data_IF_056295839735
#
_entry.id   IF_056295839735
#
_cell.length_a   1.000
_cell.length_b   1.000
_cell.length_c   1.000
_cell.angle_alpha   90.00
_cell.angle_beta   90.00
_cell.angle_gamma   90.00
#
_symmetry.space_group_name_H-M   'P 1'
#
loop_
_entity.id
_entity.type
_entity.pdbx_description
1 polymer ?
#
# COMPACT_ATOMS: atom_id res chain seq x y z
N UNK A 1 16.33 88.85 -7.76
CA UNK A 1 16.50 87.23 -7.35
C UNK A 1 15.97 86.37 -6.28
N UNK A 2 15.00 86.10 -6.21
CA UNK A 2 13.69 85.32 -5.01
C UNK A 2 14.21 84.34 -5.23
N UNK A 3 15.05 83.82 -4.22
CA UNK A 3 15.16 82.01 -4.05
C UNK A 3 14.05 81.70 -3.11
N UNK A 4 12.95 80.35 -4.08
CA UNK A 4 12.18 79.88 -3.27
C UNK A 4 12.72 78.64 -2.83
N UNK A 5 12.35 78.67 -1.38
CA UNK A 5 12.85 76.97 -0.39
C UNK A 5 11.63 76.42 -0.77
N UNK A 6 12.09 75.26 -1.03
CA UNK A 6 11.21 73.81 -1.11
C UNK A 6 10.71 73.86 0.49
N UNK A 7 9.52 73.34 0.58
CA UNK A 7 8.99 73.29 1.78
C UNK A 7 9.08 71.60 2.20
N UNK A 8 9.99 71.02 2.89
CA UNK A 8 9.98 69.54 3.55
C UNK A 8 8.70 68.72 3.08
N UNK A 9 7.60 69.20 3.33
CA UNK A 9 6.21 68.25 3.55
C UNK A 9 5.78 67.39 2.60
N UNK A 10 6.07 67.39 1.09
CA UNK A 10 6.18 66.42 0.03
C UNK A 10 6.69 65.08 0.24
N UNK A 11 5.65 64.28 0.46
CA UNK A 11 5.78 62.85 0.69
C UNK A 11 6.06 62.33 -0.95
N UNK A 12 6.84 60.86 -0.64
CA UNK A 12 6.76 60.29 -2.50
C UNK A 12 5.14 60.34 -2.94
N UNK A 13 5.66 60.74 -4.14
CA UNK A 13 4.38 61.06 -5.04
C UNK A 13 3.35 59.20 -5.60
N UNK A 14 2.69 59.31 -6.15
CA UNK A 14 2.00 58.44 -5.93
C UNK A 14 2.59 57.27 -7.04
N UNK A 15 3.31 57.43 -8.22
CA UNK A 15 4.22 56.67 -8.56
C UNK A 15 5.09 56.24 -7.81
N UNK A 16 6.65 56.53 -6.74
CA UNK A 16 7.23 56.15 -6.27
C UNK A 16 6.11 54.90 -5.29
N UNK A 17 5.29 55.69 -4.48
CA UNK A 17 4.45 54.45 -3.66
C UNK A 17 4.01 53.53 -4.03
N UNK A 18 3.83 53.60 -5.39
CA UNK A 18 2.74 52.04 -6.25
C UNK A 18 4.71 51.27 -6.38
N UNK A 19 5.54 51.92 -6.59
CA UNK A 19 6.65 51.03 -7.23
C UNK A 19 7.42 50.12 -5.85
N UNK A 20 7.11 51.28 -4.90
CA UNK A 20 8.02 50.50 -3.73
C UNK A 20 6.67 49.51 -2.76
N UNK A 21 5.12 49.43 -3.09
CA UNK A 21 4.22 49.14 -2.96
C UNK A 21 4.34 47.29 -3.96
N UNK A 22 4.67 47.69 -4.85
CA UNK A 22 5.08 46.33 -6.17
C UNK A 22 6.23 45.13 -5.13
N UNK A 23 7.73 46.45 -5.26
CA UNK A 23 8.74 45.88 -4.47
C UNK A 23 8.43 45.18 -3.78
N UNK A 24 7.22 45.76 -2.39
CA UNK A 24 7.56 45.15 -1.44
C UNK A 24 6.47 43.89 -1.22
N UNK A 25 5.55 43.39 -2.10
CA UNK A 25 4.77 42.67 -2.86
C UNK A 25 5.56 41.37 -3.18
N UNK A 26 6.76 41.75 -4.45
CA UNK A 26 7.03 40.95 -4.92
C UNK A 26 8.08 40.37 -3.52
N UNK A 27 8.96 40.94 -2.84
CA UNK A 27 9.81 40.29 -1.84
C UNK A 27 9.23 39.69 -0.97
N UNK A 28 8.15 39.90 -0.54
CA UNK A 28 6.71 38.98 0.39
C UNK A 28 7.33 37.78 -0.31
N UNK A 29 6.68 38.29 -1.71
CA UNK A 29 6.30 36.81 -2.30
C UNK A 29 7.43 35.61 -2.46
N UNK A 30 8.25 36.54 -2.38
CA UNK A 30 10.01 35.34 -2.56
C UNK A 30 10.06 34.99 -1.24
N UNK A 31 10.49 36.01 -0.44
CA UNK A 31 10.31 35.14 1.28
C UNK A 31 9.27 34.57 1.13
N UNK A 32 8.38 34.27 0.96
CA UNK A 32 7.12 33.48 0.95
C UNK A 32 7.61 31.97 0.26
N UNK A 33 8.64 32.29 -0.87
CA UNK A 33 9.23 30.94 -1.75
C UNK A 33 10.01 30.43 -1.30
N UNK A 34 10.90 31.12 -0.41
CA UNK A 34 12.10 30.46 0.13
C UNK A 34 12.13 29.47 1.69
N UNK A 35 10.86 29.50 2.02
CA UNK A 35 10.36 28.97 3.15
C UNK A 35 9.50 27.97 3.16
N UNK A 36 8.80 27.68 2.13
CA UNK A 36 8.03 26.38 1.97
C UNK A 36 8.63 25.19 1.10
N UNK A 37 8.91 24.24 2.10
CA UNK A 37 9.33 22.98 1.85
C UNK A 37 8.91 21.95 0.85
N UNK A 38 9.46 21.59 -0.32
CA UNK A 38 8.99 21.06 -1.59
C UNK A 38 9.30 19.77 -1.27
N UNK A 39 8.66 18.77 -2.39
CA UNK A 39 8.44 17.65 -2.27
C UNK A 39 9.93 16.65 -2.49
N UNK A 40 10.21 17.91 -3.12
CA UNK A 40 11.59 16.69 -3.66
C UNK A 40 13.17 17.34 -2.76
N UNK A 41 12.80 18.08 -1.75
CA UNK A 41 13.40 18.48 -0.79
C UNK A 41 13.27 17.71 0.63
N UNK A 42 12.48 17.54 0.69
CA UNK A 42 11.71 16.82 1.76
C UNK A 42 12.34 15.23 1.19
N UNK A 43 11.63 14.74 -0.11
CA UNK A 43 12.59 13.14 -0.63
C UNK A 43 13.80 13.09 -0.12
N UNK A 44 14.93 14.73 -0.19
CA UNK A 44 16.59 14.25 0.19
C UNK A 44 16.34 14.14 1.55
N UNK A 45 15.64 14.46 2.03
CA UNK A 45 15.41 15.03 3.75
C UNK A 45 15.80 12.98 4.55
N UNK A 46 14.72 12.73 3.73
CA UNK A 46 14.13 11.15 4.49
C UNK A 46 15.09 10.40 3.62
N UNK A 47 15.87 10.39 2.04
CA UNK A 47 16.80 9.54 1.92
C UNK A 47 17.91 9.90 3.06
N UNK A 48 18.21 10.80 3.89
CA UNK A 48 19.59 11.04 4.67
C UNK A 48 19.12 10.75 6.18
N UNK A 49 17.68 10.45 5.82
CA UNK A 49 17.32 9.53 7.39
C UNK A 49 16.13 10.11 8.14
N UNK A 50 15.76 11.21 8.05
CA UNK A 50 14.46 11.77 8.63
C UNK A 50 13.11 10.84 8.34
N UNK A 51 12.60 10.57 9.28
CA UNK A 51 11.36 9.96 9.29
C UNK A 51 10.19 11.12 9.86
N UNK A 52 8.88 10.87 8.83
CA UNK A 52 7.82 11.31 9.02
C UNK A 52 6.92 10.88 10.26
N UNK A 53 6.22 11.86 11.15
CA UNK A 53 5.56 11.02 11.68
C UNK A 53 3.99 12.08 12.09
N UNK A 54 3.46 11.78 12.78
CA UNK A 54 2.18 12.22 13.63
C UNK A 54 2.47 13.51 14.09
N UNK A 55 3.51 13.89 14.50
CA UNK A 55 3.95 15.52 14.59
C UNK A 55 4.28 16.45 13.69
N UNK A 56 4.79 15.81 12.37
CA UNK A 56 4.75 16.69 11.10
C UNK A 56 3.59 17.18 10.48
N UNK A 57 3.74 18.17 9.53
CA UNK A 57 2.29 18.92 8.85
C UNK A 57 2.21 17.95 7.06
N UNK A 58 1.10 16.69 7.75
CA UNK A 58 0.86 15.77 6.73
C UNK A 58 -0.30 16.32 6.25
N UNK A 59 -0.20 17.51 6.15
CA UNK A 59 -1.40 18.26 4.75
C UNK A 59 -0.57 18.77 3.65
N UNK A 60 0.57 19.09 4.15
CA UNK A 60 1.57 18.83 3.18
C UNK A 60 1.33 17.85 2.08
N UNK A 61 1.35 16.46 2.08
CA UNK A 61 1.02 16.28 1.20
C UNK A 61 -0.45 15.79 0.15
N UNK A 62 -1.07 16.64 1.16
CA UNK A 62 -2.70 16.70 -0.16
C UNK A 62 -2.51 17.64 -0.41
N UNK A 63 -1.67 19.31 -0.15
CA UNK A 63 -1.26 20.45 -1.07
C UNK A 63 -0.21 20.45 -1.83
N UNK A 64 0.55 19.68 -2.20
CA UNK A 64 1.97 19.78 -3.03
C UNK A 64 1.54 19.30 -4.27
N UNK A 65 2.52 19.80 -5.35
CA UNK A 65 2.32 19.11 -6.59
C UNK A 65 2.16 17.69 -6.72
N UNK A 66 1.44 17.13 -7.65
CA UNK A 66 1.53 15.96 -7.30
C UNK A 66 2.48 15.23 -8.13
N UNK A 67 2.88 15.71 -9.60
CA UNK A 67 4.38 15.44 -9.74
C UNK A 67 5.56 15.21 -9.03
N UNK A 68 5.30 16.44 -8.60
CA UNK A 68 7.05 16.99 -7.54
C UNK A 68 6.99 15.31 -6.75
N UNK A 69 5.44 15.30 -5.77
CA UNK A 69 5.62 14.08 -4.99
C UNK A 69 5.63 12.69 -5.57
N UNK A 70 5.34 12.26 -6.67
CA UNK A 70 5.38 11.50 -7.17
C UNK A 70 6.85 11.00 -7.58
N UNK A 71 7.71 12.29 -8.17
CA UNK A 71 8.75 12.49 -8.52
C UNK A 71 10.22 11.67 -7.37
N UNK A 72 9.47 12.65 -6.29
CA UNK A 72 10.21 12.57 -4.90
C UNK A 72 10.14 10.91 -4.39
N UNK A 73 9.02 10.13 -4.05
CA UNK A 73 8.64 9.24 -3.84
C UNK A 73 9.20 8.06 -4.55
N UNK A 74 9.91 8.48 -5.89
CA UNK A 74 10.51 7.48 -6.73
C UNK A 74 11.73 7.59 -6.59
N UNK A 75 12.24 8.78 -5.91
CA UNK A 75 13.86 8.80 -5.51
C UNK A 75 13.92 8.42 -4.24
N UNK A 76 12.92 8.41 -2.91
CA UNK A 76 12.90 7.72 -2.58
C UNK A 76 12.98 6.09 -2.20
N UNK A 77 11.98 5.63 -2.89
CA UNK A 77 11.91 3.71 -3.48
C UNK A 77 13.04 3.96 -4.05
N UNK A 78 13.97 4.56 -4.98
CA UNK A 78 14.94 3.66 -5.41
C UNK A 78 16.17 3.62 -4.57
N UNK A 79 16.31 5.00 -4.14
CA UNK A 79 17.57 5.04 -2.97
C UNK A 79 17.38 3.90 -1.44
N UNK A 80 15.79 3.85 -1.09
CA UNK A 80 15.66 3.01 -0.10
C UNK A 80 15.82 2.10 0.16
N UNK A 81 15.01 0.94 -0.99
CA UNK A 81 14.48 -0.16 -1.46
C UNK A 81 14.88 -0.71 -2.71
N UNK A 82 15.70 0.14 -3.80
CA UNK A 82 16.39 -0.23 -5.15
C UNK A 82 15.59 -0.60 -6.06
N UNK A 83 16.08 -1.42 -7.16
CA UNK A 83 15.38 -1.72 -8.40
C UNK A 83 14.51 -2.95 -8.36
N UNK A 84 14.57 -3.71 -7.46
CA UNK A 84 13.75 -4.79 -7.14
C UNK A 84 12.54 -4.18 -6.98
N UNK A 85 11.38 -5.51 -7.64
CA UNK A 85 10.07 -5.76 -7.46
C UNK A 85 9.91 -6.88 -6.85
N UNK A 86 9.02 -6.99 -5.81
CA UNK A 86 8.39 -8.02 -5.13
C UNK A 86 7.48 -8.36 -5.83
N UNK A 87 7.16 -9.45 -6.20
CA UNK A 87 6.15 -9.82 -6.99
C UNK A 87 6.02 -11.23 -6.21
N UNK A 88 4.23 -10.87 -5.91
CA UNK A 88 3.73 -11.81 -4.75
C UNK A 88 2.65 -12.37 -5.84
N UNK A 89 2.31 -13.70 -6.04
CA UNK A 89 1.07 -14.40 -5.97
C UNK A 89 0.56 -15.12 -5.15
N UNK A 90 -0.98 -15.51 -5.09
CA UNK A 90 -1.85 -15.89 -3.98
C UNK A 90 -2.70 -17.21 -4.58
N UNK A 91 -3.50 -17.92 -3.92
CA UNK A 91 -4.16 -18.95 -4.32
C UNK A 91 -5.39 -18.79 -3.36
N UNK A 92 -6.71 -18.35 -3.53
CA UNK A 92 -7.84 -18.63 -3.00
C UNK A 92 -7.57 -19.45 -1.82
N UNK A 93 -7.19 -20.36 -0.85
CA UNK A 93 -6.99 -21.67 -0.29
C UNK A 93 -8.80 -22.01 0.24
N UNK A 94 -9.47 -20.88 0.21
CA UNK A 94 -11.07 -21.21 0.17
C UNK A 94 -11.56 -20.28 0.46
N UNK A 95 -12.78 -20.52 -0.20
CA UNK A 95 -13.86 -19.04 -0.44
C UNK A 95 -15.51 -18.96 0.21
N UNK A 96 -15.62 -17.73 0.22
CA UNK A 96 -17.07 -17.23 1.09
C UNK A 96 -17.02 -18.04 2.21
N UNK A 97 -18.72 -17.56 2.58
CA UNK A 97 -19.29 -18.30 3.79
C UNK A 97 -18.18 -17.56 5.39
N UNK A 98 -17.48 -15.96 5.16
CA UNK A 98 -17.19 -15.72 5.98
C UNK A 98 -18.12 -14.92 6.97
N UNK A 99 -18.07 -15.26 8.32
CA UNK A 99 -19.05 -14.59 8.98
C UNK A 99 -19.02 -13.18 9.61
N UNK A 100 -17.71 -12.67 8.89
CA UNK A 100 -17.29 -11.23 9.17
C UNK A 100 -18.16 -10.36 8.26
N UNK A 101 -18.37 -9.04 8.35
CA UNK A 101 -19.59 -7.79 8.06
C UNK A 101 -19.00 -6.98 6.84
N UNK A 102 -17.47 -7.51 6.93
CA UNK A 102 -16.50 -6.13 6.18
C UNK A 102 -17.35 -5.91 4.69
N UNK A 103 -17.67 -4.68 5.04
CA UNK A 103 -18.63 -3.81 3.82
C UNK A 103 -18.39 -3.99 2.39
N UNK A 104 -16.83 -4.43 2.25
CA UNK A 104 -16.09 -4.38 0.73
C UNK A 104 -15.98 -5.67 0.47
N UNK A 105 -16.47 -6.59 1.20
CA UNK A 105 -16.08 -8.40 1.01
C UNK A 105 -16.91 -8.71 0.47
N UNK A 106 -17.11 -9.19 -0.94
CA UNK A 106 -17.92 -10.32 -1.63
C UNK A 106 -18.14 -11.63 -1.10
N UNK A 107 -16.98 -12.20 -0.01
CA UNK A 107 -16.89 -13.32 0.50
C UNK A 107 -17.45 -13.62 1.93
N UNK A 108 -18.43 -12.03 2.17
CA UNK A 108 -19.23 -12.10 3.77
C UNK A 108 -20.27 -13.08 3.39
N UNK A 109 -20.77 -13.73 4.36
CA UNK A 109 -21.78 -14.20 4.39
C UNK A 109 -23.60 -13.05 5.10
N UNK A 110 -22.83 -11.94 5.06
CA UNK A 110 -24.12 -11.05 5.41
C UNK A 110 -24.34 -10.18 3.94
N UNK A 111 -23.51 -10.69 2.34
CA UNK A 111 -23.65 -9.88 1.33
C UNK A 111 -24.39 -10.61 0.61
N UNK A 112 -24.99 -10.57 -0.62
CA UNK A 112 -25.41 -11.31 -1.80
C UNK A 112 -24.94 -10.91 -2.80
N UNK A 113 -23.87 -11.68 -2.67
CA UNK A 113 -22.45 -12.04 -3.94
C UNK A 113 -22.56 -12.88 -4.58
N UNK A 114 -22.14 -12.79 -6.06
CA UNK A 114 -21.90 -13.84 -6.85
C UNK A 114 -20.27 -14.62 -6.73
N UNK A 115 -19.93 -14.64 -5.43
CA UNK A 115 -18.86 -15.28 -4.92
C UNK A 115 -18.94 -16.60 -4.82
N UNK A 116 -17.85 -17.36 -5.83
CA UNK A 116 -18.02 -18.61 -5.73
C UNK A 116 -17.84 -19.62 -3.96
N UNK A 117 -18.25 -20.38 -3.74
CA UNK A 117 -17.90 -20.81 -2.37
C UNK A 117 -17.85 -22.51 -2.47
N UNK A 118 -16.57 -22.84 -1.88
CA UNK A 118 -15.65 -24.24 -1.54
C UNK A 118 -15.28 -23.97 -0.42
N UNK A 119 -14.82 -25.09 0.19
CA UNK A 119 -14.05 -25.64 1.74
C UNK A 119 -12.56 -25.61 1.54
N UNK A 120 -11.58 -25.64 1.91
CA UNK A 120 -10.19 -25.82 2.05
C UNK A 120 -10.09 -26.92 0.78
N UNK A 121 -8.73 -26.08 0.04
CA UNK A 121 -8.70 -26.86 -1.57
C UNK A 121 -7.47 -28.05 -1.04
N UNK A 122 -7.62 -29.11 -2.16
CA UNK A 122 -7.05 -30.14 -1.84
C UNK A 122 -5.33 -29.53 -1.71
N UNK A 123 -4.60 -30.42 -1.11
CA UNK A 123 -3.18 -29.94 -0.83
C UNK A 123 -2.37 -30.29 -2.39
N UNK A 124 -2.58 -31.27 -3.17
CA UNK A 124 -1.85 -31.36 -4.46
C UNK A 124 -2.23 -30.01 -5.70
N UNK A 125 -3.63 -29.57 -5.17
CA UNK A 125 -3.50 -28.55 -6.01
C UNK A 125 -3.05 -27.03 -5.54
N UNK A 126 -2.80 -26.92 -3.95
CA UNK A 126 -2.10 -25.77 -3.39
C UNK A 126 -0.61 -25.75 -3.95
N UNK A 127 0.26 -27.29 -4.09
CA UNK A 127 1.02 -27.33 -4.08
C UNK A 127 1.55 -27.35 -5.72
N UNK A 128 1.05 -27.96 -6.55
CA UNK A 128 1.41 -27.16 -7.80
C UNK A 128 0.74 -26.24 -8.47
N UNK A 129 -0.12 -25.18 -7.55
CA UNK A 129 0.42 -24.09 -8.30
C UNK A 129 1.51 -22.79 -7.77
N UNK A 130 1.60 -23.42 -6.17
CA UNK A 130 2.92 -22.98 -6.15
C UNK A 130 4.52 -23.55 -7.33
N UNK A 131 4.48 -24.55 -7.53
CA UNK A 131 5.92 -24.89 -8.60
C UNK A 131 5.03 -24.02 -9.93
N UNK A 132 4.11 -23.71 -10.47
CA UNK A 132 3.67 -23.00 -11.57
C UNK A 132 4.36 -21.93 -11.31
N UNK A 133 3.66 -20.98 -10.29
CA UNK A 133 4.42 -19.66 -9.57
C UNK A 133 6.05 -19.87 -9.61
N UNK A 134 6.70 -20.50 -8.97
CA UNK A 134 7.72 -20.65 -8.86
C UNK A 134 8.75 -20.41 -10.44
N UNK A 135 8.28 -21.45 -11.76
CA UNK A 135 8.69 -22.00 -12.30
C UNK A 135 8.38 -20.64 -13.30
N UNK A 136 7.36 -19.70 -13.17
CA UNK A 136 7.20 -18.18 -13.85
C UNK A 136 7.73 -17.13 -12.73
N UNK A 137 8.65 -17.65 -12.06
CA UNK A 137 9.89 -16.76 -11.43
C UNK A 137 8.90 -15.32 -10.64
N UNK A 138 7.83 -16.29 -10.04
CA UNK A 138 7.50 -14.45 -8.59
C UNK A 138 8.64 -14.76 -7.15
N UNK A 139 8.77 -14.07 -6.79
CA UNK A 139 9.00 -13.82 -5.09
C UNK A 139 8.32 -14.39 -4.20
N UNK A 140 7.14 -15.03 -4.26
CA UNK A 140 6.31 -14.81 -3.15
C UNK A 140 5.07 -15.64 -3.27
N UNK A 141 4.97 -16.76 -2.85
CA UNK A 141 3.59 -17.44 -2.82
C UNK A 141 2.85 -17.90 -1.33
N UNK A 142 1.32 -17.15 -1.56
CA UNK A 142 0.00 -17.17 -0.87
C UNK A 142 -0.63 -17.83 -0.79
N UNK A 143 -1.09 -18.71 0.42
CA UNK A 143 -2.98 -19.09 0.77
C UNK A 143 -3.01 -18.22 1.91
N UNK A 144 -4.45 -17.87 0.65
CA UNK A 144 -5.58 -16.41 1.07
C UNK A 144 -7.21 -17.41 1.33
N UNK A 145 -7.32 -17.03 2.85
CA UNK A 145 -9.03 -17.95 2.98
C UNK A 145 -9.77 -16.91 3.96
N UNK A 146 -11.24 -17.34 3.27
CA UNK A 146 -12.24 -16.56 3.64
C UNK A 146 -12.19 -17.07 4.75
N UNK A 147 -12.80 -16.50 5.17
CA UNK A 147 -13.30 -16.46 7.02
C UNK A 147 -12.37 -15.85 8.68
N UNK A 148 -13.12 -15.45 9.05
CA UNK A 148 -12.75 -15.21 10.12
C UNK A 148 -11.35 -15.68 11.08
N UNK A 149 -10.84 -16.93 10.98
CA UNK A 149 -10.07 -17.58 11.35
C UNK A 149 -9.75 -19.17 10.54
N UNK A 150 -8.95 -19.45 10.08
CA UNK A 150 -8.46 -20.84 9.98
C UNK A 150 -8.48 -21.47 11.18
N UNK A 151 -9.16 -22.69 11.67
CA UNK A 151 -9.10 -23.53 12.80
C UNK A 151 -9.30 -24.82 12.32
N UNK A 152 -9.20 -26.04 13.39
CA UNK A 152 -9.32 -27.12 12.94
C UNK A 152 -8.56 -28.21 12.04
N UNK A 153 -9.32 -28.87 11.44
CA UNK A 153 -8.89 -29.66 10.99
C UNK A 153 -8.44 -29.33 9.28
N UNK A 154 -8.60 -27.71 8.60
CA UNK A 154 -8.57 -27.02 7.67
C UNK A 154 -7.06 -26.20 8.00
N UNK A 155 -7.54 -26.21 9.36
CA UNK A 155 -6.07 -25.18 9.18
C UNK A 155 -4.99 -26.46 9.55
N UNK A 156 -4.80 -27.24 10.13
CA UNK A 156 -3.37 -28.41 9.30
C UNK A 156 -3.52 -28.74 8.24
N UNK A 157 -4.02 -28.89 7.22
CA UNK A 157 -4.51 -29.13 6.08
C UNK A 157 -3.58 -28.08 5.51
N UNK A 158 -3.38 -27.05 5.78
CA UNK A 158 -3.04 -25.77 5.75
C UNK A 158 -1.47 -25.57 6.03
N UNK A 159 -1.45 -26.39 7.32
CA UNK A 159 0.23 -26.34 7.77
C UNK A 159 0.91 -27.52 6.96
N UNK A 160 0.40 -28.90 6.50
CA UNK A 160 0.61 -29.92 5.70
C UNK A 160 1.27 -29.34 3.86
N UNK A 161 0.24 -28.56 3.72
CA UNK A 161 0.50 -27.77 2.31
C UNK A 161 1.98 -26.88 2.07
N UNK A 162 2.02 -25.73 3.56
CA UNK A 162 3.18 -25.33 3.75
C UNK A 162 4.68 -26.48 4.16
N UNK A 163 4.27 -27.54 4.15
CA UNK A 163 5.46 -28.25 4.64
C UNK A 163 6.18 -29.18 3.41
N UNK A 164 5.18 -29.41 2.42
CA UNK A 164 5.08 -29.87 1.17
C UNK A 164 5.98 -28.47 0.04
N UNK A 165 5.09 -27.79 0.07
CA UNK A 165 5.97 -26.28 -0.21
C UNK A 165 7.47 -26.28 -0.05
N UNK A 166 7.37 -26.53 1.10
CA UNK A 166 8.65 -26.35 1.94
C UNK A 166 9.69 -26.92 1.28
N UNK A 167 9.33 -27.98 1.22
CA UNK A 167 10.47 -29.54 0.82
C UNK A 167 10.77 -28.95 -0.81
N UNK A 168 9.64 -28.85 -1.53
CA UNK A 168 9.45 -29.03 -3.08
C UNK A 168 10.13 -27.89 -3.62
N UNK A 169 9.72 -26.36 -3.10
CA UNK A 169 9.38 -25.27 -3.79
C UNK A 169 10.75 -24.20 -2.94
N UNK A 170 11.32 -23.62 -4.02
CA UNK A 170 12.30 -22.98 -3.06
C UNK A 170 11.79 -21.06 -3.24
N UNK A 171 10.40 -20.98 -3.46
CA UNK A 171 9.87 -19.75 -3.73
C UNK A 171 9.45 -19.40 -2.50
N UNK A 172 9.07 -17.99 -1.68
CA UNK A 172 8.75 -17.59 0.01
C UNK A 172 7.35 -17.61 -0.12
N UNK A 173 7.21 -18.38 1.25
CA UNK A 173 5.74 -19.00 1.25
C UNK A 173 5.18 -17.77 2.62
N UNK A 174 4.25 -17.63 2.16
CA UNK A 174 3.06 -16.47 2.90
C UNK A 174 2.10 -16.50 3.20
N UNK A 175 1.36 -16.52 4.09
CA UNK A 175 -0.45 -16.45 4.62
C UNK A 175 -1.11 -15.90 4.83
N UNK A 176 -2.65 -15.83 4.49
CA UNK A 176 -3.19 -14.99 5.13
C UNK A 176 -4.70 -16.04 5.39
N UNK A 177 -4.58 -16.00 6.47
CA UNK A 177 -5.60 -17.04 7.18
C UNK A 177 -6.73 -16.38 8.25
N UNK A 178 -6.93 -14.81 8.22
CA UNK A 178 -7.50 -14.06 9.21
C UNK A 178 -6.96 -14.03 10.33
N UNK A 179 -7.27 -13.82 11.59
CA UNK A 179 -6.65 -14.09 13.26
C UNK A 179 -6.35 -15.32 13.29
N UNK A 180 -5.15 -15.23 13.84
CA UNK A 180 -4.48 -16.26 14.40
C UNK A 180 -3.71 -16.27 15.91
N UNK A 181 -3.77 -17.12 16.23
CA UNK A 181 -2.95 -17.23 17.53
C UNK A 181 -1.60 -17.46 17.08
N UNK A 182 -0.83 -17.09 18.57
CA UNK A 182 0.57 -17.09 18.42
C UNK A 182 1.20 -18.21 18.80
N UNK A 183 0.46 -19.76 18.83
CA UNK A 183 0.43 -21.24 18.65
C UNK A 183 0.58 -21.44 17.02
N UNK A 184 -0.93 -20.56 16.56
CA UNK A 184 -0.85 -21.11 15.04
C UNK A 184 0.39 -20.38 14.04
N UNK A 185 0.76 -19.45 14.30
CA UNK A 185 2.02 -18.25 13.70
C UNK A 185 3.60 -19.01 13.66
N UNK A 186 3.30 -19.63 15.19
CA UNK A 186 4.50 -20.15 15.52
C UNK A 186 4.90 -22.04 14.58
N UNK A 187 3.45 -22.82 14.09
CA UNK A 187 3.33 -23.79 13.73
C UNK A 187 3.25 -22.98 11.76
N UNK A 188 2.86 -22.18 11.79
CA UNK A 188 3.11 -21.25 10.09
C UNK A 188 4.41 -21.00 10.11
N UNK A 189 5.44 -20.76 10.56
CA UNK A 189 6.69 -20.56 10.63
C UNK A 189 7.49 -21.59 10.31
N UNK A 190 7.12 -22.60 11.38
CA UNK A 190 8.07 -23.72 11.29
C UNK A 190 7.56 -24.92 9.93
N UNK A 191 6.43 -24.86 9.71
CA UNK A 191 6.36 -24.94 8.42
C UNK A 191 6.87 -24.12 7.18
N UNK A 192 7.21 -23.39 7.41
CA UNK A 192 8.39 -22.78 6.00
C UNK A 192 7.63 -21.09 5.90
N UNK A 193 6.71 -20.61 6.64
CA UNK A 193 5.61 -19.58 6.05
C UNK A 193 6.90 -18.16 6.48
N UNK A 194 7.28 -17.78 5.93
CA UNK A 194 8.45 -16.78 6.26
C UNK A 194 7.65 -15.09 6.62
N UNK A 195 5.88 -14.91 5.41
CA UNK A 195 5.25 -13.86 6.02
C UNK A 195 3.93 -14.30 6.25
N UNK A 196 3.71 -13.26 7.04
CA UNK A 196 1.90 -13.21 7.02
C UNK A 196 0.88 -11.38 6.86
N UNK A 197 0.40 -11.85 6.06
CA UNK A 197 -0.56 -10.88 5.68
C UNK A 197 -1.87 -10.50 6.44
N UNK A 198 -1.91 -9.40 6.91
CA UNK A 198 -3.39 -8.57 7.77
C UNK A 198 -3.42 -7.19 7.68
N UNK A 199 -4.07 -6.90 6.96
CA UNK A 199 -4.66 -5.59 6.67
C UNK A 199 -5.04 -4.85 8.19
N UNK A 200 -5.02 -3.47 8.37
CA UNK A 200 -5.92 -2.61 8.85
C UNK A 200 -7.12 -2.13 8.29
N UNK A 201 -7.11 -2.32 6.78
CA UNK A 201 -7.98 -1.78 5.87
C UNK A 201 -8.28 -0.68 6.02
N UNK A 202 -8.21 0.28 6.83
CA UNK A 202 -8.29 1.65 7.14
C UNK A 202 -8.03 2.58 8.41
N UNK A 203 -8.07 3.62 8.64
CA UNK A 203 -7.61 4.22 9.97
C UNK A 203 -8.65 3.93 11.10
N UNK A 204 -7.94 3.99 12.29
CA UNK A 204 -8.49 3.91 13.47
C UNK A 204 -10.19 4.48 13.30
N UNK A 205 -10.25 5.38 13.26
CA UNK A 205 -11.26 5.98 13.12
C UNK A 205 -12.45 5.62 12.45
N UNK A 206 -11.94 5.40 10.74
CA UNK A 206 -13.45 4.85 9.98
C UNK A 206 -13.21 3.61 10.18
N UNK A 207 -12.77 2.46 10.81
CA UNK A 207 -12.68 1.48 11.24
C UNK A 207 -13.95 0.80 11.17
N UNK A 208 -14.92 1.53 12.14
CA UNK A 208 -16.57 0.79 12.60
C UNK A 208 -17.45 1.34 11.68
N UNK A 209 -16.98 2.69 10.51
CA UNK A 209 -17.82 2.14 9.42
C UNK A 209 -17.76 1.26 8.49
N UNK A 210 -16.23 0.28 8.92
CA UNK A 210 -16.25 -0.91 7.45
C UNK A 210 -16.68 -1.89 8.20
N UNK A 211 -16.51 -2.24 9.35
CA UNK A 211 -16.51 -3.91 9.92
C UNK A 211 -17.00 -3.17 11.19
N UNK A 212 -18.43 -4.10 12.07
CA UNK A 212 -18.21 -4.21 12.86
C UNK A 212 -18.27 -5.48 13.71
N UNK A 213 -17.83 -6.48 13.37
CA UNK A 213 -17.77 -8.00 13.72
C UNK A 213 -16.35 -8.15 14.43
N UNK A 214 -15.59 -7.27 14.02
CA UNK A 214 -14.29 -6.96 14.96
C UNK A 214 -13.87 -5.81 14.99
N UNK A 215 -12.74 -5.74 15.71
CA UNK A 215 -12.39 -4.28 15.97
C UNK A 215 -10.81 -3.87 15.46
N UNK A 216 -10.59 -2.43 15.08
CA UNK A 216 -9.01 -2.21 14.90
C UNK A 216 -8.01 -2.80 15.73
N UNK A 217 -8.35 -2.45 17.29
CA UNK A 217 -7.20 -3.31 17.91
C UNK A 217 -6.90 -4.64 17.91
N UNK A 218 -7.97 -5.47 17.30
CA UNK A 218 -7.88 -7.10 17.47
C UNK A 218 -6.48 -6.88 16.39
N UNK A 219 -7.00 -6.07 14.80
CA UNK A 219 -6.01 -6.18 14.03
C UNK A 219 -4.32 -5.67 14.18
N UNK A 220 -4.56 -4.74 15.46
CA UNK A 220 -3.16 -4.08 15.45
C UNK A 220 -2.90 -5.74 16.58
N UNK A 221 -3.28 -6.01 17.58
CA UNK A 221 -2.76 -7.06 18.19
C UNK A 221 -2.57 -8.34 17.61
N UNK A 222 -3.17 -8.71 16.38
CA UNK A 222 -2.68 -9.68 15.26
C UNK A 222 -0.93 -9.48 14.89
N UNK A 223 -0.83 -8.29 14.41
CA UNK A 223 0.24 -7.53 13.39
C UNK A 223 1.51 -7.77 14.53
N UNK A 224 0.92 -7.37 15.87
CA UNK A 224 2.17 -7.51 16.85
C UNK A 224 2.51 -9.22 16.97
N UNK A 225 1.75 -10.09 17.29
CA UNK A 225 1.75 -11.42 17.15
C UNK A 225 3.05 -12.21 15.90
N UNK A 226 2.76 -11.53 15.04
CA UNK A 226 3.25 -11.56 13.92
C UNK A 226 4.64 -11.17 13.85
N UNK A 227 4.48 -10.35 14.28
CA UNK A 227 6.26 -9.86 14.16
C UNK A 227 7.25 -10.00 15.55
N UNK A 228 6.61 -10.34 16.60
CA UNK A 228 7.25 -11.09 17.66
C UNK A 228 7.36 -12.42 17.49
N UNK A 229 6.67 -13.25 16.80
CA UNK A 229 6.76 -14.49 15.95
C UNK A 229 8.45 -14.29 15.24
N UNK A 230 8.82 -13.15 14.89
CA UNK A 230 10.08 -12.74 13.73
C UNK A 230 9.64 -12.78 12.31
N UNK A 231 8.26 -13.00 12.33
CA UNK A 231 7.81 -13.11 10.75
C UNK A 231 7.54 -11.88 9.92
N UNK A 232 7.89 -11.65 8.95
CA UNK A 232 7.73 -10.49 8.49
C UNK A 232 6.01 -10.21 8.10
N UNK A 233 5.79 -9.03 8.15
CA UNK A 233 4.50 -8.44 8.59
C UNK A 233 4.00 -7.61 7.11
N UNK A 234 2.75 -8.51 6.57
CA UNK A 234 2.34 -7.63 5.55
C UNK A 234 0.85 -7.19 5.92
N UNK A 235 0.56 -5.69 5.91
CA UNK A 235 -0.38 -5.43 6.09
C UNK A 235 -0.68 -3.71 5.79
N UNK A 236 -1.63 -3.77 5.12
CA UNK A 236 -1.62 -2.06 4.05
C UNK A 236 -3.59 -2.37 4.79
N UNK A 237 -4.54 -1.59 3.41
CA UNK A 237 -5.76 -1.82 3.44
C UNK A 237 -6.14 -0.45 2.02
N UNK A 238 -7.69 -0.32 1.92
CA UNK A 238 -8.44 -0.19 0.79
C UNK A 238 -8.62 1.31 0.93
N UNK A 239 -8.24 1.68 0.11
CA UNK A 239 -8.39 3.12 -0.46
C UNK A 239 -10.23 3.40 -1.04
N UNK A 240 -10.38 4.67 -1.10
CA UNK A 240 -12.14 4.45 -2.10
C UNK A 240 -13.40 3.32 -1.43
N UNK A 241 -13.11 3.41 0.18
CA UNK A 241 -14.37 3.01 0.88
C UNK A 241 -14.69 3.82 1.57
N UNK A 242 -14.71 5.29 1.21
CA UNK A 242 -15.50 6.96 1.48
C UNK A 242 -14.85 7.26 2.92
N UNK A 243 -13.22 6.99 3.28
CA UNK A 243 -12.55 7.55 4.04
C UNK A 243 -12.15 8.65 3.48
N UNK A 244 -11.77 9.87 4.61
CA UNK A 244 -10.75 11.12 4.47
C UNK A 244 -9.45 10.73 4.15
N UNK A 245 -8.82 11.88 3.70
CA UNK A 245 -7.32 11.89 3.14
C UNK A 245 -6.51 11.67 4.38
N UNK A 246 -7.29 12.53 5.76
CA UNK A 246 -6.44 12.20 6.90
C UNK A 246 -6.90 10.87 7.18
N UNK A 247 -8.09 9.97 7.04
CA UNK A 247 -7.91 8.71 7.25
C UNK A 247 -6.68 7.63 6.42
N UNK A 248 -6.62 7.90 5.27
CA UNK A 248 -5.35 7.83 4.88
C UNK A 248 -3.94 8.31 5.15
N UNK A 249 -3.71 9.35 5.72
CA UNK A 249 -2.46 9.41 6.19
C UNK A 249 -2.09 8.92 7.44
N UNK A 250 -3.73 8.83 8.32
CA UNK A 250 -3.39 7.99 9.78
C UNK A 250 -3.12 6.64 9.29
N UNK A 251 -3.57 6.15 8.48
CA UNK A 251 -3.30 4.91 8.13
C UNK A 251 -2.05 4.11 7.97
N UNK A 252 -1.31 5.69 6.91
CA UNK A 252 0.23 5.17 6.42
C UNK A 252 1.21 5.48 7.82
N UNK A 253 1.17 6.73 8.06
CA UNK A 253 1.62 6.57 9.71
C UNK A 253 1.17 5.37 10.56
N UNK A 254 0.50 5.19 11.20
CA UNK A 254 0.01 3.72 11.80
C UNK A 254 1.21 2.20 11.57
N UNK A 255 0.66 2.66 9.88
CA UNK A 255 1.71 1.36 9.94
C UNK A 255 3.22 1.27 9.47
N UNK A 256 3.60 2.27 9.58
CA UNK A 256 5.17 3.48 9.98
C UNK A 256 5.77 3.18 11.22
N UNK A 257 4.47 3.34 12.15
CA UNK A 257 4.34 3.10 13.60
C UNK A 257 4.71 1.33 14.40
N UNK A 258 3.90 0.75 13.48
CA UNK A 258 4.16 -1.13 14.12
C UNK A 258 5.76 -1.40 12.98
N UNK A 259 6.08 -0.67 12.02
CA UNK A 259 7.07 -0.92 11.24
C UNK A 259 6.70 -2.16 10.50
N UNK A 260 5.75 -1.52 9.71
CA UNK A 260 5.52 -2.96 8.91
C UNK A 260 6.11 -2.85 7.52
N UNK A 261 6.43 -4.21 7.08
CA UNK A 261 7.78 -4.45 5.93
C UNK A 261 7.02 -4.46 4.77
N UNK A 262 5.74 -4.58 4.46
CA UNK A 262 5.40 -4.85 3.17
C UNK A 262 3.50 -4.56 3.88
N UNK A 263 3.16 -3.27 2.31
CA UNK A 263 1.92 -2.49 2.53
C UNK A 263 1.48 -2.29 1.16
N UNK A 264 0.66 -3.61 0.83
CA UNK A 264 -0.68 -3.42 0.15
C UNK A 264 -1.95 -2.39 -0.07
N UNK A 265 -1.62 -1.77 -0.58
CA UNK A 265 -2.18 -0.63 -1.09
C UNK A 265 -3.19 -1.24 -2.42
N UNK A 266 -4.92 -1.12 -1.85
CA UNK A 266 -6.44 -1.39 -3.12
C UNK A 266 -6.69 -0.41 -3.18
N UNK A 267 -7.15 -0.53 -4.52
CA UNK A 267 -8.04 0.64 -4.55
C UNK A 267 -9.33 0.14 -4.96
N UNK A 268 -10.62 0.43 -4.30
CA UNK A 268 -11.88 -0.01 -4.18
C UNK A 268 -12.19 -0.30 -5.69
N UNK A 269 -12.57 -1.64 -5.83
CA UNK A 269 -13.66 -2.41 -7.03
C UNK A 269 -15.11 -2.41 -6.27
N UNK A 270 -15.77 -1.66 -6.80
CA UNK A 270 -17.03 -1.76 -6.06
C UNK A 270 -18.17 -2.99 -6.60
N UNK A 271 -18.30 -4.13 -5.63
CA UNK A 271 -18.95 -5.59 -6.33
C UNK A 271 -20.26 -5.03 -5.87
N UNK A 272 -21.37 -6.16 -6.70
CA UNK A 272 -22.62 -5.91 -6.85
C UNK A 272 -22.81 -6.28 -5.99
N UNK A 273 -23.61 -6.40 -4.87
CA UNK A 273 -24.40 -6.80 -4.05
C UNK A 273 -23.52 -6.90 -2.42
N UNK A 274 -22.62 -5.92 -2.39
CA UNK A 274 -21.35 -4.98 -1.01
C UNK A 274 -22.49 -3.93 -0.99
N UNK A 275 -22.28 -3.92 0.19
CA UNK A 275 -22.97 -2.70 0.90
C UNK A 275 -22.18 -1.43 0.17
N UNK A 276 -21.07 -1.63 -0.53
CA UNK A 276 -20.04 -0.23 -1.01
C UNK A 276 -20.46 -0.46 -2.52
N UNK A 277 -21.20 -0.90 -2.82
CA UNK A 277 -21.48 -1.60 -4.39
C UNK A 277 -21.74 0.27 -5.61
N UNK A 278 -22.50 0.77 -4.79
CA UNK A 278 -22.81 2.43 -4.92
C UNK A 278 -21.80 3.08 -5.16
N UNK A 279 -20.69 2.96 -4.43
CA UNK A 279 -19.65 4.01 -4.52
C UNK A 279 -18.88 4.18 -5.99
N UNK A 280 -18.72 5.19 -5.75
CA UNK A 280 -17.60 5.54 -7.35
C UNK A 280 -16.30 5.36 -7.20
N UNK A 281 -15.84 5.10 -8.14
CA UNK A 281 -14.46 4.42 -8.37
C UNK A 281 -13.49 6.05 -7.96
N UNK A 282 -12.19 6.09 -7.18
CA UNK A 282 -11.87 7.41 -6.77
C UNK A 282 -10.52 7.31 -8.09
N UNK A 283 -10.22 8.49 -8.79
CA UNK A 283 -8.77 8.54 -9.64
C UNK A 283 -7.86 8.23 -9.29
N UNK A 284 -7.48 8.17 -10.99
CA UNK A 284 -5.78 7.62 -10.86
C UNK A 284 -4.63 8.81 -9.64
N UNK A 285 -5.40 9.77 -9.98
CA UNK A 285 -4.07 10.98 -9.40
C UNK A 285 -4.84 10.74 -7.72
N UNK A 286 -5.67 9.94 -7.03
CA UNK A 286 -5.83 9.75 -5.49
C UNK A 286 -5.30 8.75 -5.41
N UNK A 287 -4.92 7.56 -6.34
CA UNK A 287 -4.22 6.65 -5.88
C UNK A 287 -2.72 6.93 -5.68
N UNK A 288 -2.11 7.80 -7.26
CA UNK A 288 -0.97 7.85 -7.45
C UNK A 288 -0.75 8.98 -6.09
N UNK A 289 -1.34 9.54 -5.40
CA UNK A 289 -0.79 10.35 -4.37
C UNK A 289 -0.75 9.72 -3.30
N UNK A 290 -1.76 8.83 -3.00
CA UNK A 290 -1.67 8.12 -2.11
C UNK A 290 -0.55 7.11 -2.04
N UNK A 291 0.20 6.05 -2.87
CA UNK A 291 1.05 5.44 -3.39
C UNK A 291 2.27 6.61 -2.83
N UNK A 292 2.66 7.44 -3.03
CA UNK A 292 3.99 8.27 -3.00
C UNK A 292 3.80 9.19 -1.58
N UNK A 293 2.63 9.02 -1.01
CA UNK A 293 2.94 9.89 0.84
C UNK A 293 3.14 8.27 1.02
N UNK A 294 2.58 7.57 0.66
CA UNK A 294 2.95 6.08 1.57
C UNK A 294 4.53 6.05 1.45
N UNK A 295 4.65 6.29 0.42
CA UNK A 295 6.52 5.68 0.22
C UNK A 295 7.01 7.11 1.09
N UNK A 296 6.65 8.52 1.39
CA UNK A 296 7.09 9.15 1.65
C UNK A 296 7.09 8.44 3.62
N UNK A 297 6.44 8.08 3.78
CA UNK A 297 5.72 7.93 5.14
C UNK A 297 6.61 6.66 5.94
N UNK A 298 6.82 5.36 4.63
CA UNK A 298 7.15 4.29 4.94
C UNK A 298 8.71 3.76 4.03
N UNK A 299 9.87 5.06 3.66
CA UNK A 299 10.48 4.57 2.69
C UNK A 299 11.26 3.76 2.58
N UNK A 300 11.41 2.74 3.59
CA UNK A 300 12.01 0.86 3.40
C UNK A 300 10.87 0.15 3.15
N UNK A 301 9.69 0.38 3.30
CA UNK A 301 8.74 -0.86 3.47
C UNK A 301 8.33 -1.26 1.83
N UNK A 302 8.03 -2.11 1.32
CA UNK A 302 7.44 -2.73 0.38
C UNK A 302 6.06 -2.19 -0.08
N UNK A 303 6.00 -1.11 -0.70
CA UNK A 303 4.56 -0.29 -1.19
C UNK A 303 4.04 -1.80 -2.38
N UNK A 304 3.05 -2.07 -2.25
CA UNK A 304 2.63 -3.45 -2.91
C UNK A 304 1.17 -2.61 -3.26
N UNK A 305 1.28 -2.69 -4.90
CA UNK A 305 0.07 -2.79 -6.03
C UNK A 305 -0.90 -3.81 -5.46
N UNK A 306 -2.19 -3.85 -4.66
CA UNK A 306 -3.04 -5.00 -4.60
C UNK A 306 -4.14 -5.22 -6.11
N UNK A 307 -5.56 -5.07 -5.41
CA UNK A 307 -6.78 -4.56 -6.42
C UNK A 307 -7.03 -3.17 -6.69
N UNK A 308 -7.22 -2.99 -7.90
CA UNK A 308 -7.92 -1.81 -8.39
C UNK A 308 -6.77 -1.30 -9.25
N UNK A 309 -5.62 -2.31 -9.66
CA UNK A 309 -5.14 -1.37 -10.63
C UNK A 309 -5.61 -1.37 -12.45
N UNK A 310 -7.03 -1.80 -12.52
CA UNK A 310 -7.40 -1.35 -13.58
C UNK A 310 -7.73 0.30 -13.59
N UNK A 311 -7.66 0.91 -12.47
CA UNK A 311 -7.65 2.19 -12.68
C UNK A 311 -6.34 3.14 -12.70
N UNK A 312 -5.39 2.43 -12.85
CA UNK A 312 -4.04 2.72 -13.84
C UNK A 312 -3.96 3.08 -14.95
N UNK A 313 -3.22 4.38 -15.39
CA UNK A 313 -2.18 3.68 -16.48
C UNK A 313 -1.87 2.66 -17.06
N UNK A 314 -1.87 1.69 -17.92
CA UNK A 314 -1.52 0.34 -18.31
C UNK A 314 -1.10 -0.52 -17.37
N UNK A 315 -1.79 -1.01 -16.15
CA UNK A 315 -2.18 -1.45 -14.87
C UNK A 315 -1.00 -1.55 -14.13
N UNK A 316 -0.70 -0.29 -14.18
CA UNK A 316 0.13 0.13 -12.85
C UNK A 316 1.73 1.14 -12.79
N UNK A 317 1.99 0.68 -14.43
CA UNK A 317 3.18 1.64 -14.62
C UNK A 317 3.42 3.08 -14.49
N UNK A 318 2.44 3.86 -14.19
CA UNK A 318 2.18 5.13 -13.51
C UNK A 318 2.69 5.00 -11.68
N UNK A 319 2.21 4.02 -11.08
CA UNK A 319 2.47 3.87 -9.81
C UNK A 319 3.77 3.24 -9.40
N UNK A 320 4.85 2.43 -10.56
CA UNK A 320 5.77 2.15 -10.46
C UNK A 320 6.98 2.99 -10.99
N UNK A 321 6.26 4.19 -11.02
CA UNK A 321 7.24 5.76 -11.27
C UNK A 321 6.73 6.39 -10.04
N UNK A 322 5.40 6.25 -9.03
CA UNK A 322 5.49 6.99 -8.00
C UNK A 322 5.85 6.25 -6.69
N UNK A 323 6.60 5.59 -6.44
CA UNK A 323 7.00 4.91 -4.95
C UNK A 323 6.98 3.23 -5.33
N UNK A 324 5.55 2.63 -5.82
CA UNK A 324 5.58 1.32 -6.00
C UNK A 324 6.80 0.93 -5.59
N UNK A 325 6.95 -0.57 -5.41
CA UNK A 325 8.10 -1.43 -5.47
C UNK A 325 7.76 -2.93 -5.34
N UNK A 326 6.23 -3.30 -5.34
CA UNK A 326 6.15 -4.53 -5.05
C UNK A 326 4.36 -4.57 -5.48
N UNK A 327 4.59 -5.73 -6.23
CA UNK A 327 2.97 -6.00 -6.63
C UNK A 327 2.04 -7.44 -6.30
N UNK A 328 0.81 -7.68 -6.30
CA UNK A 328 0.15 -8.76 -6.37
C UNK A 328 0.00 -9.24 -7.84
N UNK A 329 0.44 -10.26 -8.41
CA UNK A 329 0.48 -11.04 -9.95
C UNK A 329 -0.24 -12.27 -9.84
N UNK A 330 -0.91 -12.61 -11.39
CA UNK A 330 -0.89 -13.86 -11.60
C UNK A 330 -2.85 -13.52 -11.62
N UNK A 331 -3.61 -14.04 -12.68
CA UNK A 331 -4.86 -14.62 -12.54
C UNK A 331 -5.62 -14.70 -11.15
N UNK A 332 -5.17 -14.68 -9.65
CA UNK A 332 -5.90 -15.61 -8.47
C UNK A 332 -6.17 -14.87 -7.70
N UNK A 333 -6.83 -13.40 -8.16
CA UNK A 333 -7.00 -12.78 -6.99
C UNK A 333 -8.64 -12.77 -6.65
N UNK A 334 -9.11 -13.12 -5.74
CA UNK A 334 -10.56 -14.12 -5.35
C UNK A 334 -11.70 -13.08 -5.93
N UNK A 335 -11.84 -11.76 -6.67
CA UNK A 335 -12.65 -11.34 -7.19
C UNK A 335 -12.78 -10.77 -8.24
N UNK A 336 -11.47 -9.85 -8.64
CA UNK A 336 -11.33 -9.40 -9.90
C UNK A 336 -9.88 -9.93 -10.63
N UNK A 337 -10.28 -9.78 -11.67
CA UNK A 337 -9.30 -9.74 -13.06
C UNK A 337 -7.71 -9.56 -13.27
N UNK A 338 -6.32 -9.50 -12.91
CA UNK A 338 -5.57 -9.08 -12.71
C UNK A 338 -4.78 -9.10 -14.03
N UNK A 339 -3.41 -8.33 -13.68
CA UNK A 339 -2.46 -8.30 -15.17
C UNK A 339 -1.78 -9.55 -14.89
N UNK A 340 -1.07 -10.77 -15.73
CA UNK A 340 -0.46 -12.07 -15.63
C UNK A 340 0.83 -11.48 -15.52
N UNK A 341 1.62 -12.88 -14.68
CA UNK A 341 2.66 -12.80 -14.54
C UNK A 341 3.54 -12.08 -15.36
N UNK A 342 3.34 -12.40 -16.56
CA UNK A 342 4.42 -12.36 -17.91
C UNK A 342 4.30 -11.04 -18.35
N UNK A 343 3.17 -10.08 -18.21
CA UNK A 343 2.85 -8.75 -18.44
C UNK A 343 3.04 -7.81 -17.59
N UNK A 344 2.94 -8.49 -16.47
CA UNK A 344 3.67 -7.82 -15.18
C UNK A 344 5.25 -7.50 -15.51
N UNK A 345 5.74 -8.73 -15.72
CA UNK A 345 7.43 -8.74 -16.00
C UNK A 345 7.66 -8.14 -17.31
N UNK A 346 7.42 -7.72 -18.35
CA UNK A 346 7.22 -6.88 -19.35
C UNK A 346 7.37 -5.37 -19.11
N UNK A 347 6.33 -5.16 -18.71
CA UNK A 347 6.27 -3.95 -17.88
C UNK A 347 7.11 -3.51 -17.00
N UNK A 348 7.37 -4.10 -16.34
CA UNK A 348 8.35 -3.47 -15.49
C UNK A 348 10.07 -3.79 -15.44
N UNK A 349 10.43 -4.59 -16.51
CA UNK A 349 11.35 -4.65 -17.19
C UNK A 349 11.98 -3.44 -18.51
N UNK A 350 10.85 -2.95 -18.67
CA UNK A 350 10.44 -1.77 -19.73
C UNK A 350 10.56 -0.28 -18.96
N UNK A 351 10.49 -0.49 -17.68
CA UNK A 351 11.13 0.61 -16.77
C UNK A 351 12.25 0.68 -16.18
N UNK A 352 13.11 -0.62 -16.57
CA UNK A 352 14.74 -1.07 -16.02
C UNK A 352 14.88 -1.56 -14.16
N UNK A 353 13.35 -2.19 -14.13
CA UNK A 353 13.30 -2.82 -12.97
C UNK A 353 13.80 -3.99 -12.87
N UNK A 354 14.26 -4.56 -11.54
CA UNK A 354 14.60 -5.99 -11.96
C UNK A 354 13.51 -6.71 -11.13
N UNK A 355 13.10 -8.12 -11.59
CA UNK A 355 12.26 -8.96 -11.53
C UNK A 355 12.57 -10.55 -11.28
N UNK A 356 13.78 -10.18 -11.16
CA UNK A 356 14.33 -11.97 -10.79
C UNK A 356 14.59 -12.16 -9.59
N UNK A 357 13.59 -13.14 -9.07
CA UNK A 357 13.93 -13.83 -7.57
C UNK A 357 15.18 -14.39 -7.05
N UNK A 358 15.16 -14.20 -6.33
CA UNK A 358 16.76 -14.00 -5.62
C UNK A 358 17.06 -15.67 -5.88
N UNK A 359 16.13 -17.11 -5.54
CA UNK A 359 16.48 -18.13 -5.65
C UNK A 359 16.63 -18.48 -6.85
N UNK A 360 16.43 -17.59 -8.14
CA UNK A 360 16.96 -18.10 -9.54
C UNK A 360 18.51 -17.33 -9.99
N UNK A 361 18.80 -16.79 -8.81
CA UNK A 361 20.28 -16.19 -8.82
C UNK A 361 21.39 -16.66 -8.71
N UNK A 362 20.83 -17.44 -8.19
CA UNK A 362 22.35 -18.65 -7.28
C UNK A 362 22.31 -19.90 -8.75
N UNK A 363 22.27 -19.69 -9.57
CA UNK A 363 23.03 -20.57 -10.44
C UNK A 363 23.73 -20.15 -11.38
#
# INVERSE_FOLDING_TARGET
MIIQRKNPEDGPGPEIKARMTKTAIAHKNQKNKENTMDALTLAQEIIDGRRITREDDLNFFLTCDLKELCEGAERIRKACVGDKVDLCSIINGRSGRCPEDCKYCAQSAHHHTSCEIYDFLPEEEIVKMCHVHEEEGVDRFSIVTSGRALTGEEFDKAIHAYETMKKECKIDLCASMGFVTAEQLHRLHEAGVTSYHHNIETSRRNFPNICTTHTYDMKINTLKMIKAEGMCACSGGIIGMGETWEDRLDMAVSLAELGIDSIPLNALMPIPGTPLEHLERISEDDILRTIAFFRYINPEANIRLGAGRALLTNDGETAFCSGASATITGNMLTTVACATIRSDKKMLKGLGRDVTPEYMKEN
#
